data_IF_553935067137
#
_entry.id   IF_553935067137
#
_cell.length_a   1.000
_cell.length_b   1.000
_cell.length_c   1.000
_cell.angle_alpha   90.00
_cell.angle_beta   90.00
_cell.angle_gamma   90.00
#
_symmetry.space_group_name_H-M   'P 1'
#
loop_
_entity.id
_entity.type
_entity.pdbx_description
1 polymer ?
#
# COMPACT_ATOMS: atom_id res chain seq x y z
N UNK A 1 43.94 44.47 25.57
CA UNK A 1 42.59 45.42 24.51
C UNK A 1 42.76 47.04 25.19
N UNK A 2 43.64 47.74 24.44
CA UNK A 2 43.16 49.51 24.97
C UNK A 2 41.70 49.91 24.78
N UNK A 3 41.19 49.92 26.45
CA UNK A 3 39.67 50.86 26.44
C UNK A 3 39.67 52.16 26.24
N UNK A 4 39.17 52.54 25.19
CA UNK A 4 38.96 54.10 25.03
C UNK A 4 38.31 54.26 26.04
N UNK A 5 38.77 55.80 26.40
CA UNK A 5 38.75 56.66 27.54
C UNK A 5 37.58 57.60 27.32
N UNK A 6 37.57 58.24 25.88
CA UNK A 6 36.84 59.32 25.32
C UNK A 6 36.52 58.75 23.62
N UNK A 7 35.07 59.16 23.98
CA UNK A 7 34.66 59.21 22.40
C UNK A 7 34.10 60.70 22.30
N UNK A 8 34.34 61.35 21.14
CA UNK A 8 33.26 62.65 20.90
C UNK A 8 33.38 63.59 22.10
N UNK A 9 34.76 64.11 22.34
CA UNK A 9 35.07 64.71 23.33
C UNK A 9 34.21 64.55 25.25
N UNK A 10 33.36 63.36 24.97
CA UNK A 10 33.28 63.31 26.42
C UNK A 10 33.95 61.50 27.22
N UNK A 11 33.89 61.66 28.34
CA UNK A 11 34.07 60.61 28.87
C UNK A 11 32.93 59.33 28.90
N UNK A 12 33.47 58.35 28.26
CA UNK A 12 32.75 57.42 28.18
C UNK A 12 32.20 56.47 29.87
N UNK A 13 30.97 56.21 29.77
CA UNK A 13 30.85 55.76 31.31
C UNK A 13 30.86 54.28 31.18
N UNK A 14 30.72 53.60 32.48
CA UNK A 14 31.08 52.09 32.67
C UNK A 14 30.07 51.41 31.90
N UNK A 15 28.98 52.13 32.36
CA UNK A 15 27.09 51.86 31.56
C UNK A 15 27.13 52.00 30.17
N UNK A 16 27.96 52.80 29.50
CA UNK A 16 28.17 53.00 28.39
C UNK A 16 28.63 51.82 27.58
N UNK A 17 29.85 51.43 28.14
CA UNK A 17 30.88 50.49 27.73
C UNK A 17 29.63 48.71 27.71
N UNK A 18 29.28 48.49 29.32
CA UNK A 18 28.49 47.63 29.80
C UNK A 18 27.28 47.48 28.36
N UNK A 19 26.22 48.39 28.13
CA UNK A 19 25.10 48.50 27.04
C UNK A 19 25.93 47.95 25.36
N UNK A 20 27.15 48.53 25.03
CA UNK A 20 27.57 48.27 23.71
C UNK A 20 28.00 46.82 24.02
N UNK A 21 28.73 46.20 25.25
CA UNK A 21 28.96 44.74 25.26
C UNK A 21 27.80 43.91 25.01
N UNK A 22 27.08 44.40 25.64
CA UNK A 22 25.39 43.45 25.43
C UNK A 22 24.97 43.44 24.08
N UNK A 23 24.97 44.72 23.37
CA UNK A 23 24.79 44.77 22.08
C UNK A 23 25.36 44.45 20.82
N UNK A 24 26.74 44.29 21.42
CA UNK A 24 27.86 43.69 20.11
C UNK A 24 27.76 42.01 20.28
N UNK A 25 27.45 41.49 22.23
CA UNK A 25 27.31 39.88 22.00
C UNK A 25 25.63 39.63 21.68
N UNK A 26 24.62 40.51 21.54
CA UNK A 26 23.38 40.51 20.89
C UNK A 26 23.42 40.17 19.05
N UNK A 27 24.58 40.97 18.46
CA UNK A 27 24.61 41.22 17.31
C UNK A 27 25.21 39.95 16.38
N UNK A 28 26.34 39.71 17.60
CA UNK A 28 27.11 38.60 17.15
C UNK A 28 26.25 36.94 17.36
N UNK A 29 25.38 36.88 18.01
CA UNK A 29 24.24 35.97 18.74
C UNK A 29 23.40 36.26 17.19
N UNK A 30 22.62 37.13 17.18
CA UNK A 30 21.77 37.35 15.60
C UNK A 30 22.06 36.60 14.54
N UNK A 31 23.76 37.17 14.15
CA UNK A 31 24.78 36.90 13.09
C UNK A 31 25.27 35.35 13.04
N UNK A 32 25.36 34.57 13.90
CA UNK A 32 25.43 32.90 14.05
C UNK A 32 23.99 32.91 13.83
N UNK A 33 23.15 32.87 14.49
CA UNK A 33 22.00 32.43 14.10
C UNK A 33 21.59 32.60 12.55
N UNK A 34 21.80 33.70 12.10
CA UNK A 34 21.41 34.27 10.95
C UNK A 34 22.01 33.24 9.81
N UNK A 35 23.27 32.93 10.32
CA UNK A 35 24.44 31.99 9.31
C UNK A 35 23.71 30.56 9.41
N UNK A 36 23.43 30.03 10.80
CA UNK A 36 22.90 28.77 11.08
C UNK A 36 21.97 28.48 9.89
N UNK A 37 20.67 29.50 10.08
CA UNK A 37 19.36 29.74 9.27
C UNK A 37 20.03 29.72 8.13
N UNK A 38 21.08 30.16 7.80
CA UNK A 38 21.98 29.97 6.04
C UNK A 38 22.09 28.53 5.46
N UNK A 39 22.70 27.94 6.50
CA UNK A 39 23.20 27.08 6.38
C UNK A 39 22.34 25.83 6.16
N UNK A 40 21.44 25.87 7.62
CA UNK A 40 20.07 24.70 6.84
C UNK A 40 19.16 24.70 5.86
N UNK A 41 18.81 26.19 5.71
CA UNK A 41 18.05 26.89 4.13
C UNK A 41 19.23 25.98 2.73
N UNK A 42 20.54 26.20 2.79
CA UNK A 42 21.33 25.67 1.95
C UNK A 42 21.32 24.18 1.37
N UNK A 43 21.57 23.64 2.64
CA UNK A 43 21.62 21.85 2.94
C UNK A 43 20.08 21.41 2.49
N UNK A 44 19.16 21.71 2.89
CA UNK A 44 17.85 21.73 2.08
C UNK A 44 17.89 21.50 0.61
N UNK A 45 18.28 23.60 0.15
CA UNK A 45 18.63 23.24 -1.13
C UNK A 45 18.97 22.30 -2.30
N UNK A 46 19.84 21.51 -1.47
CA UNK A 46 20.63 20.78 -1.81
C UNK A 46 20.22 19.34 -1.95
N UNK A 47 19.58 18.93 -0.59
CA UNK A 47 19.14 17.69 -0.39
C UNK A 47 17.67 17.43 -1.80
N UNK A 48 17.30 18.87 -1.74
CA UNK A 48 16.52 18.50 -3.02
C UNK A 48 16.48 18.37 -4.31
N UNK A 49 17.70 19.11 -5.01
CA UNK A 49 18.83 19.16 -5.46
C UNK A 49 19.03 17.90 -6.27
N UNK A 50 19.18 16.95 -5.49
CA UNK A 50 20.02 15.68 -5.10
C UNK A 50 18.93 14.56 -6.07
N UNK A 51 17.56 15.10 -4.94
CA UNK A 51 16.47 13.87 -5.07
C UNK A 51 15.83 14.21 -6.20
N UNK A 52 15.84 15.01 -7.06
CA UNK A 52 15.43 15.70 -8.23
C UNK A 52 16.12 15.29 -9.32
N UNK A 53 17.30 15.26 -9.47
CA UNK A 53 18.22 14.49 -10.06
C UNK A 53 18.32 12.90 -9.91
N UNK A 54 17.77 12.30 -8.82
CA UNK A 54 17.83 11.01 -8.72
C UNK A 54 16.65 10.41 -9.83
N UNK A 55 15.49 11.42 -9.12
CA UNK A 55 14.16 11.55 -9.71
C UNK A 55 14.16 11.06 -11.29
N UNK A 56 15.05 11.93 -11.84
CA UNK A 56 15.40 12.13 -13.66
C UNK A 56 15.88 11.42 -13.62
N UNK A 57 17.10 10.63 -13.19
CA UNK A 57 17.89 9.11 -13.68
C UNK A 57 17.11 8.11 -13.69
N UNK A 58 16.05 8.24 -12.59
CA UNK A 58 15.16 7.41 -12.24
C UNK A 58 14.20 6.93 -13.87
N UNK A 59 13.78 8.28 -13.87
CA UNK A 59 12.53 8.45 -15.06
C UNK A 59 13.39 7.82 -16.80
N UNK A 60 14.64 8.44 -16.68
CA UNK A 60 15.41 8.01 -17.98
C UNK A 60 15.93 6.60 -17.78
N UNK A 61 15.79 5.56 -16.55
CA UNK A 61 15.86 4.01 -16.93
C UNK A 61 14.70 3.98 -17.27
N UNK A 62 13.75 3.81 -16.87
CA UNK A 62 12.39 3.68 -17.11
C UNK A 62 11.65 4.08 -18.68
N UNK A 63 12.09 4.89 -19.23
CA UNK A 63 11.95 5.13 -20.44
C UNK A 63 13.06 4.29 -21.37
N UNK A 64 14.02 4.21 -21.02
CA UNK A 64 15.11 3.23 -21.56
C UNK A 64 15.03 1.90 -21.83
N UNK A 65 13.88 1.30 -20.69
CA UNK A 65 13.26 -0.01 -20.96
C UNK A 65 12.26 0.37 -21.66
N UNK A 66 11.59 0.62 -21.60
CA UNK A 66 10.29 0.45 -22.65
C UNK A 66 10.37 0.46 -24.20
N UNK A 67 11.87 1.26 -24.57
CA UNK A 67 12.32 1.86 -25.78
C UNK A 67 13.07 0.20 -26.20
N UNK A 68 13.54 -0.44 -25.03
CA UNK A 68 13.98 -1.82 -25.41
C UNK A 68 13.14 -3.13 -25.71
N UNK A 69 12.00 -2.96 -25.06
CA UNK A 69 11.15 -4.32 -25.28
C UNK A 69 9.91 -3.86 -26.90
N UNK A 70 10.18 -2.76 -27.44
CA UNK A 70 9.86 -2.55 -28.42
C UNK A 70 11.07 -3.30 -29.51
N UNK A 71 12.25 -3.46 -29.31
CA UNK A 71 13.00 -3.78 -30.60
C UNK A 71 13.58 -5.50 -30.20
N UNK A 72 12.37 -6.14 -29.17
CA UNK A 72 12.96 -7.66 -28.97
C UNK A 72 11.83 -8.71 -29.76
N UNK A 73 11.52 -8.13 -30.86
CA UNK A 73 10.65 -9.04 -31.82
C UNK A 73 11.94 -9.54 -33.42
N UNK A 74 12.99 -9.87 -32.89
CA UNK A 74 13.51 -10.57 -33.51
C UNK A 74 14.75 -11.57 -33.13
N UNK A 75 14.66 -12.72 -33.51
CA UNK A 75 16.00 -13.66 -32.89
C UNK A 75 17.24 -13.03 -32.24
N UNK A 76 17.54 -13.45 -31.16
CA UNK A 76 18.76 -14.38 -31.16
C UNK A 76 18.94 -14.81 -29.25
N UNK A 77 18.79 -16.25 -29.58
CA UNK A 77 19.50 -16.63 -28.21
C UNK A 77 21.23 -16.84 -28.22
N UNK A 78 21.57 -16.15 -26.56
CA UNK A 78 23.20 -16.25 -26.30
C UNK A 78 22.97 -16.12 -24.44
N UNK A 79 23.77 -16.72 -23.94
CA UNK A 79 23.70 -17.22 -22.66
C UNK A 79 24.65 -15.90 -22.07
N UNK A 80 24.90 -15.74 -21.10
CA UNK A 80 25.51 -14.74 -20.12
C UNK A 80 27.60 -15.12 -19.50
N UNK A 81 27.95 -14.07 -19.67
CA UNK A 81 29.03 -13.84 -19.33
C UNK A 81 29.51 -12.89 -18.14
N UNK A 82 30.23 -13.27 -17.02
CA UNK A 82 30.57 -12.12 -15.40
C UNK A 82 32.04 -11.66 -16.19
N UNK A 83 32.79 -10.85 -15.77
CA UNK A 83 34.16 -10.50 -14.99
C UNK A 83 33.76 -8.96 -15.23
N UNK A 84 34.44 -8.56 -13.61
CA UNK A 84 34.97 -7.84 -13.27
C UNK A 84 35.76 -6.36 -13.88
N UNK A 85 35.82 -5.01 -12.82
CA UNK A 85 37.23 -4.63 -12.33
C UNK A 85 37.13 -3.34 -12.60
N UNK A 86 36.66 -2.34 -11.15
CA UNK A 86 37.95 -1.41 -10.45
C UNK A 86 37.72 0.04 -11.45
N UNK A 87 37.14 0.65 -10.62
CA UNK A 87 38.60 2.03 -10.33
C UNK A 87 37.79 3.12 -8.76
N UNK A 88 38.15 2.82 -7.99
CA UNK A 88 37.60 3.59 -6.62
C UNK A 88 38.99 4.58 -6.90
N UNK A 89 38.56 6.03 -6.77
CA UNK A 89 39.92 7.11 -6.46
C UNK A 89 39.28 7.07 -4.99
N UNK A 90 40.32 7.15 -4.19
CA UNK A 90 40.46 8.10 -2.86
C UNK A 90 41.55 8.95 -2.68
N UNK A 91 40.99 9.54 -1.30
CA UNK A 91 42.11 10.13 -1.09
C UNK A 91 41.67 11.53 -0.09
N UNK A 92 41.98 12.28 0.81
CA UNK A 92 42.27 11.74 2.25
C UNK A 92 41.47 12.43 3.24
N UNK A 93 41.41 11.72 4.09
CA UNK A 93 40.89 12.37 5.73
C UNK A 93 42.19 13.03 6.18
N UNK A 94 41.81 14.18 6.87
CA UNK A 94 42.51 14.93 7.85
C UNK A 94 41.60 14.54 9.33
N UNK A 95 42.15 14.15 10.64
CA UNK A 95 41.14 13.72 11.64
C UNK A 95 42.13 14.77 12.49
N UNK A 96 41.44 16.09 13.16
CA UNK A 96 41.82 16.51 13.87
C UNK A 96 40.44 16.88 14.86
N UNK A 97 41.03 17.30 16.30
CA UNK A 97 40.02 16.98 17.19
C UNK A 97 39.03 18.26 17.81
N UNK A 98 37.74 18.59 17.93
CA UNK A 98 37.43 19.92 18.48
C UNK A 98 35.75 19.42 18.89
N UNK A 99 35.86 19.72 20.47
CA UNK A 99 34.63 19.48 21.16
C UNK A 99 33.44 18.63 20.96
N UNK A 100 33.53 18.29 22.04
CA UNK A 100 32.25 16.99 22.70
C UNK A 100 30.94 17.71 22.68
N UNK A 101 30.49 18.73 22.16
CA UNK A 101 29.31 19.56 22.67
C UNK A 101 28.30 19.55 21.61
N UNK A 102 28.75 19.13 20.61
CA UNK A 102 27.82 18.95 18.95
C UNK A 102 27.56 18.21 18.65
N UNK A 103 27.80 16.79 18.94
CA UNK A 103 27.52 15.31 18.69
C UNK A 103 26.33 14.96 19.12
N UNK A 104 25.62 15.53 19.92
CA UNK A 104 23.96 14.98 20.24
C UNK A 104 23.32 15.73 19.72
N UNK A 105 23.50 16.51 18.53
CA UNK A 105 22.50 17.26 17.55
C UNK A 105 23.25 16.88 16.32
N UNK A 106 24.50 15.65 16.37
CA UNK A 106 24.30 15.55 14.79
C UNK A 106 25.22 13.85 14.75
N UNK A 107 23.96 13.17 15.34
CA UNK A 107 24.18 11.52 14.96
C UNK A 107 23.58 11.68 13.62
N UNK A 108 24.44 11.47 12.58
CA UNK A 108 23.51 11.67 11.49
C UNK A 108 24.80 11.85 10.37
N UNK A 109 25.88 11.96 10.75
CA UNK A 109 26.70 11.95 8.96
C UNK A 109 27.21 10.65 8.71
N UNK A 110 26.13 10.51 8.16
CA UNK A 110 26.38 9.03 6.94
C UNK A 110 25.74 9.96 5.95
N UNK A 111 26.12 9.55 4.53
CA UNK A 111 25.16 10.28 3.19
C UNK A 111 24.07 9.03 3.63
N UNK A 112 23.23 10.71 3.81
CA UNK A 112 21.54 10.82 3.57
C UNK A 112 21.19 12.06 2.39
N UNK A 113 21.71 11.76 1.32
CA UNK A 113 21.28 12.71 0.21
C UNK A 113 19.96 12.61 -0.25
N UNK A 114 19.48 11.54 -0.04
CA UNK A 114 18.30 10.58 -1.07
C UNK A 114 17.14 11.51 -0.66
N UNK A 115 16.69 11.54 0.58
CA UNK A 115 15.17 12.18 0.65
C UNK A 115 15.52 13.05 2.01
N UNK A 116 14.16 13.93 2.02
CA UNK A 116 13.69 14.84 3.20
C UNK A 116 12.60 15.17 3.34
N UNK A 117 12.37 15.09 4.67
CA UNK A 117 11.21 14.88 5.62
C UNK A 117 11.13 16.79 5.92
N UNK A 118 9.90 17.63 5.79
CA UNK A 118 10.40 18.85 6.62
C UNK A 118 8.70 19.22 7.36
N UNK A 119 8.01 19.46 8.01
CA UNK A 119 7.54 19.92 8.69
C UNK A 119 7.15 21.60 8.74
N UNK A 120 6.06 22.07 8.19
CA UNK A 120 5.89 23.68 8.15
C UNK A 120 4.55 23.49 8.27
N UNK A 121 4.31 24.33 9.73
CA UNK A 121 3.31 24.76 10.46
C UNK A 121 2.13 23.26 10.40
N UNK A 122 1.08 23.25 9.98
CA UNK A 122 0.26 22.37 9.53
C UNK A 122 0.08 21.47 7.93
N UNK A 123 1.94 21.64 7.32
CA UNK A 123 2.26 21.05 6.24
C UNK A 123 3.42 19.69 6.30
N UNK A 124 3.22 18.91 6.39
CA UNK A 124 3.83 17.56 5.96
C UNK A 124 4.55 17.61 4.64
N UNK A 125 5.65 17.73 4.19
CA UNK A 125 6.49 17.64 3.11
C UNK A 125 6.85 16.47 2.95
N UNK A 126 6.95 15.44 2.00
CA UNK A 126 7.98 14.23 1.71
C UNK A 126 8.77 14.23 0.69
N UNK A 127 9.98 13.95 0.49
CA UNK A 127 11.08 14.13 -0.88
C UNK A 127 11.73 13.00 -1.06
N UNK A 128 11.72 12.62 -2.01
CA UNK A 128 12.13 11.44 -2.63
C UNK A 128 11.69 9.65 -1.51
N UNK A 129 11.45 8.84 -2.22
CA UNK A 129 11.05 7.31 -1.67
C UNK A 129 11.24 7.16 -0.54
N UNK A 130 12.66 7.23 0.35
CA UNK A 130 12.98 7.40 1.84
C UNK A 130 11.96 7.76 2.48
N UNK A 131 12.33 9.19 2.28
CA UNK A 131 10.73 9.77 3.13
C UNK A 131 9.66 9.34 3.86
N UNK A 132 9.31 8.50 2.84
CA UNK A 132 8.11 7.72 3.12
C UNK A 132 8.30 6.65 4.47
N UNK A 133 9.15 6.14 4.59
CA UNK A 133 9.82 5.45 6.41
C UNK A 133 9.29 6.61 7.36
N UNK A 134 9.47 7.75 6.97
CA UNK A 134 9.16 8.76 8.34
C UNK A 134 7.56 8.46 8.72
N UNK A 135 6.82 8.21 8.25
CA UNK A 135 5.41 8.11 8.44
C UNK A 135 5.45 6.47 9.66
N UNK A 136 6.21 5.60 9.53
CA UNK A 136 6.40 4.96 10.59
C UNK A 136 7.39 5.26 11.79
N UNK A 137 7.95 6.26 12.00
CA UNK A 137 8.39 7.22 12.84
C UNK A 137 6.97 7.48 14.11
N UNK A 138 7.90 7.48 15.27
CA UNK A 138 6.52 7.70 16.37
C UNK A 138 6.71 9.58 16.26
N UNK A 139 5.91 10.03 15.83
CA UNK A 139 5.38 11.46 15.88
C UNK A 139 4.30 11.88 17.25
N UNK A 140 4.92 12.99 17.94
CA UNK A 140 4.25 13.24 18.84
C UNK A 140 3.05 13.58 18.82
N UNK A 141 1.75 13.26 19.32
CA UNK A 141 0.36 13.43 19.74
C UNK A 141 -0.02 14.59 18.89
N UNK A 142 0.59 15.97 19.06
CA UNK A 142 0.30 17.23 19.10
C UNK A 142 1.03 17.49 17.40
N UNK A 143 1.90 17.32 17.35
CA UNK A 143 2.94 17.89 15.91
C UNK A 143 1.99 16.78 14.34
N UNK A 144 1.26 15.69 15.10
CA UNK A 144 0.62 14.94 14.36
C UNK A 144 -0.82 15.05 14.21
N UNK A 145 -1.62 15.70 15.08
CA UNK A 145 -2.45 16.59 15.11
C UNK A 145 -3.01 17.79 14.42
N UNK A 146 -1.74 18.53 14.37
CA UNK A 146 -0.97 19.79 13.82
C UNK A 146 -1.36 19.53 11.65
N UNK A 147 -0.77 18.46 11.41
CA UNK A 147 -0.92 18.63 10.52
C UNK A 147 -2.01 18.02 9.32
N UNK A 148 -2.40 19.09 8.88
CA UNK A 148 -3.94 19.16 7.94
C UNK A 148 -3.46 18.70 6.38
N UNK A 149 -2.35 18.70 6.07
CA UNK A 149 -1.50 19.24 4.45
C UNK A 149 -0.40 18.15 4.24
N UNK A 150 -0.63 17.25 3.61
CA UNK A 150 0.52 16.17 3.41
C UNK A 150 0.53 16.71 1.85
N UNK A 151 2.18 16.62 1.52
CA UNK A 151 2.77 17.04 0.30
C UNK A 151 3.84 16.22 -0.12
N UNK A 152 3.74 14.89 -0.96
CA UNK A 152 4.44 14.32 -1.79
C UNK A 152 5.04 15.32 -2.90
N UNK A 153 6.47 14.65 -3.22
CA UNK A 153 7.34 15.05 -3.94
C UNK A 153 8.50 14.55 -4.48
N UNK A 154 9.00 14.10 -5.96
CA UNK A 154 9.50 13.21 -6.32
C UNK A 154 9.71 11.38 -5.60
N UNK A 155 8.26 10.97 -5.97
CA UNK A 155 7.71 9.69 -5.35
C UNK A 155 6.76 8.97 -6.44
N UNK A 156 7.09 7.53 -6.73
CA UNK A 156 6.62 7.41 -7.39
C UNK A 156 4.75 6.45 -6.40
N UNK A 157 3.55 7.21 -7.36
CA UNK A 157 2.80 7.33 -6.71
C UNK A 157 2.04 6.13 -6.05
N UNK A 158 2.48 4.29 -6.79
CA UNK A 158 2.60 3.51 -6.00
C UNK A 158 3.03 2.99 -5.28
N UNK A 159 4.70 3.97 -4.63
CA UNK A 159 4.88 3.78 -3.28
C UNK A 159 4.07 4.32 -2.28
N UNK A 160 3.60 5.53 -2.26
CA UNK A 160 2.58 6.14 -1.63
C UNK A 160 1.58 5.23 -1.74
N UNK A 161 0.96 4.83 -2.11
CA UNK A 161 -0.70 3.48 -2.48
C UNK A 161 -0.42 2.85 -0.79
N UNK A 162 0.87 1.85 -0.85
CA UNK A 162 1.74 1.48 0.13
C UNK A 162 1.27 1.70 1.76
N UNK A 163 1.97 3.35 1.96
CA UNK A 163 1.67 3.89 2.74
C UNK A 163 0.48 4.70 2.93
N UNK A 164 -0.56 4.10 2.29
CA UNK A 164 -1.68 5.00 2.73
C UNK A 164 -2.66 4.86 3.55
N UNK A 165 -2.57 3.89 4.43
CA UNK A 165 -3.24 2.74 5.79
C UNK A 165 -2.57 3.46 6.82
N UNK A 166 -1.18 3.74 6.42
CA UNK A 166 0.03 4.67 8.03
C UNK A 166 -0.73 5.40 7.95
N UNK A 167 -0.39 6.09 6.71
CA UNK A 167 -1.06 7.54 6.74
C UNK A 167 -2.34 7.75 7.67
N UNK A 168 -3.44 7.42 6.99
CA UNK A 168 -4.63 7.31 8.23
C UNK A 168 -5.07 7.44 9.39
N UNK A 169 -3.72 6.46 9.85
CA UNK A 169 -3.81 5.98 11.60
C UNK A 169 -2.59 7.45 11.51
N UNK A 170 -2.04 7.59 11.24
CA UNK A 170 -1.28 8.65 11.98
C UNK A 170 -1.00 9.76 11.96
N UNK A 171 -1.98 10.39 10.65
CA UNK A 171 -2.27 11.54 10.76
C UNK A 171 -3.62 11.62 10.24
N UNK A 172 -4.49 11.74 11.67
CA UNK A 172 -6.30 11.39 11.07
C UNK A 172 -6.78 12.80 10.15
N UNK A 173 -6.22 13.98 10.90
CA UNK A 173 -6.34 15.01 10.58
C UNK A 173 -6.26 15.32 9.59
N UNK A 174 -5.10 14.36 8.46
CA UNK A 174 -5.21 14.76 6.86
C UNK A 174 -6.34 15.14 6.23
N UNK A 175 -6.54 16.61 5.52
CA UNK A 175 -7.64 16.74 4.39
C UNK A 175 -7.15 17.20 3.21
N UNK A 176 -5.92 17.62 3.43
CA UNK A 176 -5.43 17.71 1.95
C UNK A 176 -4.09 17.16 1.21
N UNK A 177 -4.12 16.60 0.37
CA UNK A 177 -3.14 15.93 -0.26
C UNK A 177 -2.66 16.72 -1.49
N UNK A 178 -1.47 16.89 -1.47
CA UNK A 178 -0.69 17.25 -2.68
C UNK A 178 0.33 16.23 -2.88
N UNK A 179 0.42 16.23 -4.76
CA UNK A 179 0.88 15.19 -5.48
C UNK A 179 1.72 16.30 -6.70
N UNK A 180 3.12 16.03 -6.41
CA UNK A 180 4.41 16.66 -7.47
C UNK A 180 4.95 15.93 -7.67
N UNK A 181 5.71 15.34 -9.40
CA UNK A 181 6.24 14.62 -9.83
C UNK A 181 6.07 13.19 -9.48
N UNK A 182 5.27 12.60 -9.48
CA UNK A 182 4.71 11.40 -8.35
C UNK A 182 4.21 10.29 -9.29
N UNK A 183 4.32 10.74 -11.10
CA UNK A 183 3.78 9.86 -11.94
C UNK A 183 2.23 9.17 -12.26
N UNK A 184 1.43 9.95 -11.57
CA UNK A 184 0.34 9.66 -11.97
C UNK A 184 -0.07 9.39 -13.29
N UNK A 185 -0.39 8.54 -13.96
CA UNK A 185 -0.70 8.79 -15.16
C UNK A 185 -2.21 8.27 -15.77
N UNK A 186 -2.61 7.20 -14.42
CA UNK A 186 -4.14 6.38 -15.01
C UNK A 186 -4.94 6.88 -14.35
N UNK A 187 -6.18 7.62 -14.33
CA UNK A 187 -7.44 7.29 -13.76
C UNK A 187 -7.48 6.62 -12.32
N UNK A 188 -7.54 5.48 -13.04
CA UNK A 188 -7.76 4.17 -11.66
C UNK A 188 -6.90 4.01 -10.57
N UNK A 189 -5.59 5.23 -10.77
CA UNK A 189 -4.90 5.51 -9.46
C UNK A 189 -5.45 6.00 -8.02
N UNK A 190 -6.67 6.81 -8.64
CA UNK A 190 -7.44 7.74 -7.98
C UNK A 190 -8.02 6.86 -6.99
N UNK A 191 -8.63 5.30 -6.99
CA UNK A 191 -8.83 5.00 -6.54
C UNK A 191 -8.66 4.50 -5.28
N UNK A 192 -7.23 4.15 -5.26
CA UNK A 192 -6.07 4.23 -4.39
C UNK A 192 -6.83 5.22 -3.13
N UNK A 193 -6.92 6.32 -3.27
CA UNK A 193 -7.32 7.16 -2.52
C UNK A 193 -8.50 6.73 -1.84
N UNK A 194 -9.37 6.06 -1.68
CA UNK A 194 -10.67 5.68 -1.51
C UNK A 194 -10.53 4.83 0.14
N UNK A 195 -8.96 4.37 0.88
CA UNK A 195 -8.61 4.06 1.27
C UNK A 195 -8.76 4.50 2.69
N UNK A 196 -8.34 5.97 2.31
CA UNK A 196 -8.58 7.16 3.64
C UNK A 196 -9.51 7.80 4.09
N UNK A 197 -9.46 8.08 5.33
CA UNK A 197 -10.99 8.46 6.25
C UNK A 197 -11.76 9.42 5.60
N UNK A 198 -10.88 10.79 4.96
CA UNK A 198 -11.86 11.81 4.54
C UNK A 198 -10.61 13.02 4.18
N UNK A 199 -10.83 13.22 2.35
CA UNK A 199 -10.01 13.94 2.33
C UNK A 199 -10.79 15.39 1.30
N UNK A 200 -10.67 16.57 1.86
CA UNK A 200 -11.64 17.42 0.96
C UNK A 200 -10.62 18.22 0.25
N UNK A 201 -9.56 18.10 0.30
CA UNK A 201 -8.90 18.98 -0.82
C UNK A 201 -7.52 18.06 -1.48
N UNK A 202 -7.90 18.10 -2.55
CA UNK A 202 -6.71 17.82 -3.56
C UNK A 202 -6.21 18.16 -4.33
N UNK A 203 -4.35 18.52 -4.68
CA UNK A 203 -3.67 18.93 -6.01
C UNK A 203 -2.93 18.41 -6.25
N UNK A 204 -2.76 18.31 -7.88
CA UNK A 204 -2.12 17.65 -8.31
C UNK A 204 -1.24 18.60 -9.20
N UNK A 205 0.06 19.00 -9.51
CA UNK A 205 1.08 19.58 -10.23
C UNK A 205 1.09 19.06 -11.36
N UNK A 206 0.63 19.45 -12.53
CA UNK A 206 0.94 19.08 -13.86
C UNK A 206 2.54 18.40 -14.42
N UNK A 207 3.02 19.00 -13.37
CA UNK A 207 4.17 18.55 -13.32
C UNK A 207 4.79 17.35 -13.06
N UNK A 208 5.59 15.97 -14.02
CA UNK A 208 5.38 14.63 -13.49
C UNK A 208 4.06 14.00 -13.17
N UNK A 209 2.74 14.66 -14.02
CA UNK A 209 1.22 14.24 -13.74
C UNK A 209 0.88 14.21 -15.29
N UNK A 210 1.04 12.98 -15.87
CA UNK A 210 0.21 13.03 -17.11
C UNK A 210 -0.97 12.91 -17.22
N UNK A 211 -2.18 12.62 -15.85
CA UNK A 211 -3.26 12.56 -15.56
C UNK A 211 -3.81 13.73 -15.85
N UNK A 212 -3.15 14.79 -15.73
CA UNK A 212 -3.82 16.13 -15.47
C UNK A 212 -4.14 16.73 -17.22
N UNK A 213 -3.62 15.92 -18.05
CA UNK A 213 -3.56 16.06 -19.41
C UNK A 213 -5.00 15.40 -19.84
N UNK A 214 -5.74 14.52 -18.68
CA UNK A 214 -7.09 14.09 -19.28
C UNK A 214 -8.23 15.06 -19.03
N UNK A 215 -8.86 15.28 -19.93
CA UNK A 215 -9.84 16.77 -19.69
C UNK A 215 -11.04 16.28 -18.32
N UNK A 216 -11.49 14.98 -18.08
CA UNK A 216 -12.32 14.17 -17.50
C UNK A 216 -11.46 14.00 -15.84
N UNK A 217 -10.38 13.77 -16.12
CA UNK A 217 -9.56 13.62 -14.83
C UNK A 217 -10.37 13.73 -13.87
N UNK A 218 -11.00 15.51 -13.09
CA UNK A 218 -11.40 15.93 -12.27
C UNK A 218 -12.91 15.33 -11.75
N UNK A 219 -13.34 15.34 -12.69
CA UNK A 219 -14.95 13.95 -12.62
C UNK A 219 -14.66 12.87 -12.52
N UNK A 220 -13.78 12.54 -12.80
CA UNK A 220 -13.45 11.02 -12.51
C UNK A 220 -13.49 10.95 -10.74
N UNK A 221 -12.34 11.76 -10.04
CA UNK A 221 -11.77 11.88 -8.84
C UNK A 221 -12.83 12.28 -8.13
N UNK A 222 -13.88 13.35 -8.54
CA UNK A 222 -15.09 13.72 -7.92
C UNK A 222 -16.24 12.24 -8.16
N UNK A 223 -16.15 11.78 -8.69
CA UNK A 223 -17.36 10.24 -9.28
C UNK A 223 -16.76 9.35 -8.26
N UNK A 224 -14.85 9.00 -8.11
CA UNK A 224 -14.95 7.82 -7.26
C UNK A 224 -14.71 8.44 -6.15
N UNK A 225 -14.58 9.84 -5.66
CA UNK A 225 -14.06 10.16 -4.30
C UNK A 225 -15.66 10.92 -3.41
N UNK A 226 -16.33 10.42 -4.45
CA UNK A 226 -17.83 11.10 -3.98
C UNK A 226 -18.26 11.25 -2.27
N UNK A 227 -17.85 10.64 -1.80
CA UNK A 227 -18.09 9.86 -0.33
C UNK A 227 -17.44 11.09 0.72
N UNK A 228 -16.56 11.56 0.14
CA UNK A 228 -15.29 12.55 0.82
C UNK A 228 -15.86 13.51 0.79
N UNK A 229 -17.21 14.24 -0.09
CA UNK A 229 -17.62 15.34 -0.79
C UNK A 229 -16.42 16.39 -0.69
N UNK A 230 -15.21 16.60 -1.57
CA UNK A 230 -14.86 17.26 -2.04
C UNK A 230 -14.58 18.73 -2.32
N UNK A 231 -13.96 19.45 -1.39
CA UNK A 231 -14.32 21.25 -1.56
C UNK A 231 -13.46 21.50 -2.79
N UNK A 232 -12.32 21.27 -2.30
CA UNK A 232 -11.19 22.50 -3.74
C UNK A 232 -10.53 20.95 -4.40
N UNK A 233 -10.33 21.00 -5.72
CA UNK A 233 -9.28 20.18 -6.67
C UNK A 233 -8.51 21.35 -7.63
N UNK A 234 -6.87 21.00 -7.24
CA UNK A 234 -6.10 22.27 -7.65
C UNK A 234 -6.67 23.76 -7.45
N UNK A 235 -6.85 24.24 -6.35
CA UNK A 235 -7.41 25.22 -5.69
C UNK A 235 -8.78 25.89 -6.55
N UNK A 236 -9.36 25.27 -7.49
CA UNK A 236 -10.58 25.28 -7.77
C UNK A 236 -11.72 24.69 -7.06
N UNK A 237 -12.51 25.17 -6.32
CA UNK A 237 -13.93 25.17 -5.81
C UNK A 237 -14.88 24.41 -6.10
N UNK A 238 -15.26 22.64 -5.77
CA UNK A 238 -15.89 21.91 -6.20
C UNK A 238 -17.49 22.33 -6.07
N UNK A 239 -18.05 22.31 -7.32
CA UNK A 239 -19.54 22.68 -7.46
C UNK A 239 -20.48 21.46 -7.16
N UNK A 240 -21.73 21.92 -7.10
CA UNK A 240 -22.81 20.61 -7.51
C UNK A 240 -22.81 20.72 -8.65
N UNK A 241 -22.77 21.78 -9.64
CA UNK A 241 -23.00 20.97 -11.10
C UNK A 241 -21.96 19.52 -11.86
N UNK A 242 -20.83 20.17 -11.05
CA UNK A 242 -19.57 18.92 -11.09
C UNK A 242 -19.94 18.07 -11.00
N UNK A 243 -20.45 17.89 -9.48
CA UNK A 243 -20.79 16.65 -9.06
C UNK A 243 -21.93 15.80 -9.63
N UNK A 244 -22.86 16.74 -10.59
CA UNK A 244 -24.18 16.21 -10.75
C UNK A 244 -23.30 15.33 -12.68
N UNK A 245 -22.27 16.48 -12.88
CA UNK A 245 -21.77 15.56 -14.21
C UNK A 245 -20.53 14.81 -14.31
N UNK A 246 -20.04 14.23 -12.88
CA UNK A 246 -19.50 13.71 -13.03
C UNK A 246 -20.37 12.17 -12.77
N UNK A 247 -21.21 12.37 -12.22
CA UNK A 247 -22.29 10.98 -11.94
C UNK A 247 -23.15 10.52 -13.49
N UNK A 248 -23.41 11.78 -14.06
CA UNK A 248 -23.71 11.61 -15.81
C UNK A 248 -22.78 11.50 -16.06
N UNK A 249 -21.49 11.15 -16.42
CA UNK A 249 -19.99 10.91 -17.05
C UNK A 249 -19.40 9.08 -16.45
N UNK A 250 -19.81 9.05 -15.07
CA UNK A 250 -19.00 7.58 -14.56
C UNK A 250 -20.09 6.67 -13.82
N UNK A 251 -21.56 7.40 -13.82
CA UNK A 251 -22.10 6.62 -12.93
C UNK A 251 -22.22 5.00 -13.87
N UNK A 252 -22.58 5.09 -15.14
CA UNK A 252 -22.87 3.61 -15.90
C UNK A 252 -21.50 2.78 -15.27
N UNK A 253 -20.55 3.15 -15.58
CA UNK A 253 -18.91 2.99 -14.93
C UNK A 253 -19.22 1.75 -13.75
N UNK A 254 -19.56 2.60 -12.63
CA UNK A 254 -19.73 1.64 -11.83
C UNK A 254 -21.16 0.47 -11.36
N UNK A 255 -22.03 0.64 -12.34
CA UNK A 255 -23.03 -0.52 -12.82
C UNK A 255 -22.48 -1.05 -13.27
N UNK A 256 -21.73 -1.03 -14.84
CA UNK A 256 -21.31 -1.81 -14.71
C UNK A 256 -20.28 -2.97 -14.45
N UNK A 257 -19.16 -2.04 -13.63
CA UNK A 257 -18.33 -2.82 -12.28
C UNK A 257 -19.26 -3.49 -11.67
N UNK A 258 -20.07 -3.37 -11.34
CA UNK A 258 -21.13 -4.12 -10.34
C UNK A 258 -21.75 -5.02 -10.90
N UNK A 259 -22.21 -5.04 -12.16
CA UNK A 259 -22.74 -6.06 -12.20
C UNK A 259 -22.14 -7.22 -13.22
N UNK A 260 -21.29 -6.96 -13.50
CA UNK A 260 -20.23 -8.32 -13.80
C UNK A 260 -19.07 -8.92 -13.02
N UNK A 261 -19.39 -8.42 -11.58
CA UNK A 261 -18.71 -9.34 -10.77
C UNK A 261 -19.58 -10.30 -9.84
N UNK A 262 -19.38 -11.97 -10.13
CA UNK A 262 -20.04 -12.58 -9.44
C UNK A 262 -20.04 -12.19 -7.78
N UNK A 263 -21.83 -12.47 -7.34
CA UNK A 263 -22.12 -12.20 -5.67
C UNK A 263 -21.35 -12.42 -5.17
N UNK A 264 -20.44 -13.61 -4.60
CA UNK A 264 -19.12 -14.46 -3.61
C UNK A 264 -18.36 -13.09 -4.09
N UNK A 265 -17.99 -12.82 -5.01
CA UNK A 265 -16.79 -12.00 -5.00
C UNK A 265 -17.24 -10.26 -4.63
N UNK A 266 -18.30 -9.75 -4.92
CA UNK A 266 -18.63 -8.46 -3.99
C UNK A 266 -18.58 -8.94 -2.35
N UNK A 267 -19.38 -10.12 -2.02
CA UNK A 267 -19.26 -10.09 -0.52
C UNK A 267 -17.98 -9.57 0.12
N UNK A 268 -16.73 -10.41 -1.08
CA UNK A 268 -15.76 -10.88 -0.16
C UNK A 268 -14.99 -9.37 -0.26
N UNK A 269 -14.89 -8.41 -1.21
CA UNK A 269 -14.70 -7.24 -1.48
C UNK A 269 -15.31 -6.04 -0.49
N UNK A 270 -16.55 -6.57 0.09
CA UNK A 270 -16.68 -5.46 0.70
C UNK A 270 -16.60 -5.74 2.38
N UNK A 271 -16.26 -6.75 2.39
CA UNK A 271 -15.79 -7.35 4.02
C UNK A 271 -17.14 -7.60 5.04
N UNK A 272 -16.48 -8.25 6.39
CA UNK A 272 -17.59 -9.16 7.07
C UNK A 272 -18.94 -8.18 7.92
N UNK A 273 -17.82 -6.74 8.02
CA UNK A 273 -18.99 -5.92 8.36
C UNK A 273 -20.15 -5.55 7.82
N UNK A 274 -20.26 -5.49 6.32
CA UNK A 274 -21.30 -4.61 5.93
C UNK A 274 -22.03 -6.35 4.55
N UNK A 275 -21.52 -7.25 5.32
CA UNK A 275 -22.49 -8.98 5.04
C UNK A 275 -24.13 -8.82 5.95
N UNK A 276 -24.19 -8.26 6.66
CA UNK A 276 -25.78 -8.09 7.19
C UNK A 276 -26.52 -7.38 6.30
N UNK A 277 -26.02 -6.09 5.90
CA UNK A 277 -26.63 -4.73 5.08
C UNK A 277 -27.01 -5.04 3.78
N UNK A 278 -26.22 -5.60 3.08
CA UNK A 278 -26.48 -6.12 1.97
C UNK A 278 -27.49 -7.27 2.09
N UNK A 279 -27.75 -8.24 3.07
CA UNK A 279 -28.69 -9.46 3.06
C UNK A 279 -29.99 -8.56 3.04
N UNK A 280 -29.93 -7.60 3.92
CA UNK A 280 -31.15 -6.87 4.20
C UNK A 280 -32.09 -5.96 2.87
N UNK A 281 -30.95 -5.69 2.54
CA UNK A 281 -31.39 -4.63 1.29
C UNK A 281 -31.71 -5.66 -0.03
N UNK A 282 -31.93 -6.74 0.17
CA UNK A 282 -31.78 -7.73 -0.54
C UNK A 282 -33.46 -8.29 -0.53
N UNK A 283 -33.14 -8.68 0.85
CA UNK A 283 -34.16 -9.17 1.43
C UNK A 283 -35.88 -8.19 1.73
N UNK A 284 -35.57 -7.15 1.79
CA UNK A 284 -36.25 -5.76 1.46
C UNK A 284 -37.29 -5.83 0.41
N UNK A 285 -36.86 -6.84 -0.88
CA UNK A 285 -37.66 -5.96 -2.38
C UNK A 285 -39.09 -6.43 -2.35
N UNK A 286 -39.55 -6.78 -1.21
CA UNK A 286 -41.29 -7.55 -1.00
C UNK A 286 -42.12 -7.01 -0.13
N UNK A 287 -42.10 -6.06 0.83
CA UNK A 287 -42.98 -5.19 2.02
C UNK A 287 -43.09 -3.96 2.62
N UNK A 288 -43.74 -3.44 2.43
CA UNK A 288 -44.08 -1.89 2.77
C UNK A 288 -43.68 -1.70 4.80
N UNK A 289 -43.01 -0.34 4.48
CA UNK A 289 -42.50 0.17 5.68
C UNK A 289 -43.46 0.18 6.96
N UNK A 290 -43.21 -0.98 8.34
CA UNK A 290 -44.73 -0.45 9.19
C UNK A 290 -43.46 -0.16 10.39
N UNK A 291 -43.93 1.57 11.39
CA UNK A 291 -42.86 1.89 12.11
C UNK A 291 -42.42 1.22 13.58
N UNK A 292 -41.74 1.55 14.33
CA UNK A 292 -41.22 1.26 15.85
C UNK A 292 -39.80 0.30 15.66
N UNK A 293 -38.84 0.46 16.51
CA UNK A 293 -39.19 1.69 17.70
C UNK A 293 -37.03 1.54 17.36
N UNK A 294 -36.88 3.04 17.93
CA UNK A 294 -35.28 3.59 18.72
C UNK A 294 -34.86 2.67 19.59
N UNK A 295 -33.70 2.18 19.66
CA UNK A 295 -32.85 2.14 20.81
C UNK A 295 -31.37 1.27 20.48
N UNK A 296 -30.68 1.79 20.06
CA UNK A 296 -29.06 1.24 19.80
C UNK A 296 -28.24 2.33 19.25
N UNK A 297 -28.13 3.59 20.33
CA UNK A 297 -27.02 4.81 19.79
C UNK A 297 -25.61 3.78 19.62
N UNK A 298 -25.11 3.50 18.64
CA UNK A 298 -23.38 4.09 18.58
C UNK A 298 -22.62 3.91 17.13
N UNK A 299 -23.69 3.00 15.90
CA UNK A 299 -23.01 3.25 15.00
C UNK A 299 -23.42 4.74 14.11
N UNK A 300 -23.35 5.42 14.44
CA UNK A 300 -23.49 6.88 13.64
C UNK A 300 -22.48 6.64 12.77
N UNK A 301 -23.38 6.47 11.43
CA UNK A 301 -23.29 7.14 10.21
C UNK A 301 -21.93 7.20 9.20
N UNK A 302 -21.46 6.02 8.97
CA UNK A 302 -20.54 5.93 7.48
C UNK A 302 -21.15 6.03 6.64
N UNK A 303 -21.71 6.97 6.36
CA UNK A 303 -22.47 7.84 5.02
C UNK A 303 -21.71 7.24 3.77
N UNK A 304 -21.73 7.06 2.85
CA UNK A 304 -21.15 7.65 1.61
C UNK A 304 -20.77 6.87 0.59
N UNK A 305 -19.96 5.10 0.56
CA UNK A 305 -19.82 4.98 -0.74
C UNK A 305 -21.37 3.74 -1.33
N UNK A 306 -21.35 4.63 -2.24
CA UNK A 306 -22.55 4.04 -2.92
C UNK A 306 -21.49 2.32 -3.63
N UNK A 307 -22.61 1.40 -3.01
CA UNK A 307 -21.80 -0.41 -3.32
C UNK A 307 -21.29 -0.46 -4.46
N UNK A 308 -21.89 -0.05 -5.75
CA UNK A 308 -21.08 -0.02 -6.86
C UNK A 308 -20.10 0.32 -7.32
N UNK A 309 -19.95 1.74 -6.35
CA UNK A 309 -18.09 2.15 -6.74
C UNK A 309 -16.99 1.70 -6.24
N UNK A 310 -17.37 0.86 -4.88
CA UNK A 310 -16.37 -0.37 -4.00
C UNK A 310 -15.96 -1.43 -4.98
N UNK A 311 -16.30 -1.48 -5.87
CA UNK A 311 -15.59 -2.38 -6.76
C UNK A 311 -14.37 -1.94 -7.86
N UNK A 312 -14.48 -0.52 -8.04
CA UNK A 312 -13.33 -0.10 -8.65
C UNK A 312 -12.45 0.56 -7.33
N UNK A 313 -11.38 -0.50 -7.43
CA UNK A 313 -10.12 -0.65 -6.61
C UNK A 313 -8.67 -0.86 -7.59
N UNK A 314 -7.87 0.03 -7.06
CA UNK A 314 -6.68 -0.06 -7.62
C UNK A 314 -5.63 -0.64 -6.55
N UNK A 315 -5.19 -1.73 -7.48
CA UNK A 315 -3.70 -2.24 -7.32
C UNK A 315 -2.60 -2.12 -8.03
N UNK A 316 -1.55 -1.71 -7.27
CA UNK A 316 -0.28 -1.68 -7.65
C UNK A 316 0.16 -2.88 -8.45
N UNK A 317 1.22 -2.45 -9.10
CA UNK A 317 1.64 -3.34 -10.13
C UNK A 317 2.10 -4.53 -9.94
N UNK A 318 2.77 -4.39 -8.70
CA UNK A 318 3.61 -5.57 -7.91
C UNK A 318 2.39 -6.55 -7.41
N UNK A 319 1.34 -6.59 -6.25
CA UNK A 319 0.02 -6.42 -6.13
C UNK A 319 -0.35 -7.41 -6.68
N UNK A 320 -0.41 -6.93 -8.30
CA UNK A 320 -1.14 -7.69 -9.51
C UNK A 320 -0.60 -9.11 -9.91
N UNK A 321 0.44 -8.80 -9.95
CA UNK A 321 1.68 -9.69 -10.43
C UNK A 321 1.87 -10.88 -9.11
N UNK A 322 1.72 -10.37 -8.19
CA UNK A 322 1.91 -11.54 -6.96
C UNK A 322 0.14 -12.17 -7.05
N UNK A 323 -1.14 -11.65 -7.39
CA UNK A 323 -2.09 -12.25 -7.09
C UNK A 323 -2.33 -13.23 -8.75
N UNK A 324 -1.93 -12.70 -9.80
CA UNK A 324 -1.88 -13.47 -10.58
C UNK A 324 -0.78 -14.58 -10.69
N UNK A 325 0.19 -14.68 -9.83
CA UNK A 325 0.91 -16.20 -9.97
C UNK A 325 0.32 -16.69 -8.45
N UNK A 326 -0.75 -16.00 -7.58
CA UNK A 326 -1.45 -17.16 -6.84
C UNK A 326 -2.76 -17.60 -7.48
N UNK A 327 -3.37 -17.01 -8.67
CA UNK A 327 -4.19 -17.33 -9.52
C UNK A 327 -3.80 -18.76 -9.84
N UNK A 328 -2.73 -18.56 -10.77
CA UNK A 328 -1.70 -19.48 -11.15
C UNK A 328 -1.97 -21.04 -10.51
N UNK A 329 -0.91 -20.73 -8.96
CA UNK A 329 -0.99 -21.68 -8.42
C UNK A 329 -2.65 -22.60 -7.89
N UNK A 330 -3.11 -21.83 -7.75
CA UNK A 330 -4.42 -22.25 -7.27
C UNK A 330 -5.12 -23.21 -8.12
N UNK A 331 -5.34 -22.29 -9.65
CA UNK A 331 -5.19 -22.88 -10.87
C UNK A 331 -4.68 -24.03 -11.34
N UNK A 332 -3.48 -24.52 -10.85
CA UNK A 332 -2.36 -25.94 -11.04
C UNK A 332 -2.93 -26.75 -9.94
N UNK A 333 -2.97 -26.12 -8.53
CA UNK A 333 -3.45 -26.75 -7.35
C UNK A 333 -4.99 -27.53 -7.48
N UNK A 334 -6.00 -27.32 -8.25
CA UNK A 334 -7.24 -27.66 -8.29
C UNK A 334 -6.64 -28.68 -9.85
N UNK A 335 -6.32 -28.31 -10.49
CA UNK A 335 -5.85 -29.30 -11.53
C UNK A 335 -5.41 -30.72 -10.99
N UNK A 336 -4.48 -30.51 -10.39
CA UNK A 336 -3.89 -31.91 -9.96
C UNK A 336 -5.16 -32.70 -8.67
N UNK A 337 -5.01 -31.48 -8.20
CA UNK A 337 -6.20 -32.16 -7.26
C UNK A 337 -7.91 -33.01 -7.87
N UNK A 338 -8.39 -32.61 -8.94
CA UNK A 338 -9.41 -33.42 -9.66
C UNK A 338 -8.47 -34.91 -10.18
N UNK A 339 -7.13 -34.48 -10.88
CA UNK A 339 -6.63 -35.57 -11.89
C UNK A 339 -6.02 -36.83 -10.50
N UNK A 340 -5.94 -36.34 -9.05
CA UNK A 340 -5.99 -37.35 -8.41
C UNK A 340 -7.40 -37.88 -8.00
N UNK A 341 -8.33 -37.19 -7.41
CA UNK A 341 -9.79 -37.68 -7.49
C UNK A 341 -9.83 -38.72 -8.80
N UNK A 342 -9.78 -38.21 -9.68
CA UNK A 342 -10.53 -38.99 -11.15
C UNK A 342 -9.68 -40.08 -10.74
N UNK A 343 -8.27 -40.31 -10.20
CA UNK A 343 -7.59 -41.23 -10.82
C UNK A 343 -7.87 -42.65 -9.39
N UNK A 344 -8.01 -41.97 -8.29
CA UNK A 344 -8.70 -43.08 -7.38
C UNK A 344 -10.38 -43.31 -7.48
N UNK A 345 -10.94 -42.96 -8.35
CA UNK A 345 -12.51 -43.15 -8.62
C UNK A 345 -11.92 -44.29 -9.65
N UNK A 346 -11.08 -43.94 -11.08
CA UNK A 346 -10.99 -45.03 -11.74
C UNK A 346 -10.30 -46.18 -11.15
N UNK A 347 -9.33 -46.21 -10.19
CA UNK A 347 -8.94 -47.60 -9.34
C UNK A 347 -9.89 -47.97 -8.65
N UNK A 348 -11.18 -47.22 -7.75
CA UNK A 348 -12.01 -47.87 -7.25
C UNK A 348 -13.01 -48.67 -8.08
N UNK A 349 -13.25 -48.09 -9.19
CA UNK A 349 -14.08 -48.81 -10.15
C UNK A 349 -13.60 -49.77 -10.93
N UNK A 350 -12.31 -49.99 -11.03
CA UNK A 350 -11.55 -50.93 -11.56
C UNK A 350 -11.23 -52.11 -11.01
N UNK A 351 -11.78 -51.96 -9.47
CA UNK A 351 -11.47 -53.08 -8.51
C UNK A 351 -12.95 -53.44 -7.97
N UNK A 352 -13.83 -53.12 -8.33
CA UNK A 352 -15.25 -53.01 -8.15
C UNK A 352 -15.67 -53.97 -9.40
N UNK A 353 -14.98 -53.68 -10.79
CA UNK A 353 -15.23 -54.63 -12.08
C UNK A 353 -14.36 -56.08 -11.54
N UNK A 354 -13.35 -55.76 -11.32
CA UNK A 354 -12.58 -57.18 -10.89
C UNK A 354 -13.37 -57.95 -10.24
N UNK A 355 -13.59 -57.43 -8.32
CA UNK A 355 -14.20 -58.22 -7.84
C UNK A 355 -15.79 -58.76 -8.40
N UNK A 356 -16.83 -57.80 -9.05
CA UNK A 356 -18.04 -58.36 -10.29
C UNK A 356 -17.71 -59.95 -10.80
N UNK A 357 -16.64 -59.73 -11.78
CA UNK A 357 -16.13 -60.66 -12.03
C UNK A 357 -15.93 -61.92 -11.56
N UNK A 358 -15.03 -61.79 -10.40
CA UNK A 358 -14.51 -62.56 -9.80
C UNK A 358 -15.36 -63.48 -8.50
N UNK A 359 -16.36 -62.51 -8.32
CA UNK A 359 -17.43 -62.68 -7.25
C UNK A 359 -18.39 -64.20 -6.99
N UNK A 360 -19.03 -64.29 -8.49
CA UNK A 360 -19.21 -65.50 -8.74
C UNK A 360 -19.02 -66.74 -8.63
N UNK A 361 -17.42 -66.88 -8.89
CA UNK A 361 -16.74 -68.19 -8.74
C UNK A 361 -16.21 -68.34 -7.21
N UNK A 362 -15.87 -67.11 -6.41
CA UNK A 362 -15.39 -67.17 -4.97
C UNK A 362 -16.60 -67.63 -3.85
N UNK A 363 -17.55 -67.12 -4.35
CA UNK A 363 -19.04 -67.34 -3.56
C UNK A 363 -19.10 -69.01 -4.10
N UNK A 364 -19.05 -69.49 -4.96
CA UNK A 364 -19.26 -71.04 -5.89
C UNK A 364 -17.75 -72.02 -4.70
N UNK A 365 -16.88 -71.85 -4.92
CA UNK A 365 -15.82 -72.02 -4.12
C UNK A 365 -16.47 -71.98 -2.26
N UNK A 366 -16.44 -70.90 -1.36
CA UNK A 366 -16.73 -70.82 -0.50
C UNK A 366 -17.99 -71.52 -0.23
N UNK A 367 -19.07 -71.91 -0.62
CA UNK A 367 -19.98 -72.56 -0.26
C UNK A 367 -19.51 -74.06 -0.96
N UNK A 368 -19.21 -74.34 -2.10
CA UNK A 368 -18.73 -75.50 -1.84
C UNK A 368 -17.85 -76.32 -0.79
N UNK A 369 -16.41 -75.17 -0.41
CA UNK A 369 -15.54 -75.66 0.68
C UNK A 369 -16.53 -75.94 1.67
N UNK A 370 -17.07 -74.75 2.27
CA UNK A 370 -18.22 -75.32 3.95
C UNK A 370 -19.10 -75.83 3.30
N UNK A 371 -19.53 -77.29 2.32
CA UNK A 371 -20.25 -77.91 2.12
C UNK A 371 -19.54 -78.82 2.25
N UNK A 372 -18.67 -79.18 2.02
CA UNK A 372 -17.02 -80.36 1.92
C UNK A 372 -17.05 -80.40 3.26
N UNK A 373 -16.27 -79.49 4.09
CA UNK A 373 -15.77 -79.48 5.40
C UNK A 373 -17.00 -79.94 6.43
N UNK A 374 -18.40 -79.50 5.77
CA UNK A 374 -19.33 -80.13 7.16
C UNK A 374 -20.22 -81.56 6.48
N UNK A 375 -19.14 -82.09 5.09
CA UNK A 375 -20.02 -83.89 5.12
C UNK A 375 -19.28 -84.39 5.78
N UNK A 376 -18.14 -84.50 6.12
CA UNK A 376 -17.63 -85.29 7.47
C UNK A 376 -17.75 -84.76 8.99
N UNK A 377 -19.16 -84.78 9.31
CA UNK A 377 -19.17 -84.52 10.80
C UNK A 377 -18.79 -84.67 11.90
N UNK A 378 -17.86 -85.79 12.05
CA UNK A 378 -17.08 -85.91 12.85
C UNK A 378 -15.72 -85.50 12.62
N UNK A 379 -14.68 -84.80 11.49
CA UNK A 379 -13.92 -84.32 11.38
C UNK A 379 -14.19 -82.69 11.50
N UNK A 380 -15.43 -82.41 11.06
CA UNK A 380 -16.10 -81.01 11.34
C UNK A 380 -16.12 -80.60 12.62
N UNK A 381 -16.65 -81.43 13.72
CA UNK A 381 -16.94 -81.23 14.75
C UNK A 381 -15.36 -81.08 15.94
N UNK A 382 -14.32 -82.22 15.70
CA UNK A 382 -13.14 -81.92 15.73
C UNK A 382 -12.40 -80.47 15.73
N UNK A 383 -12.31 -80.04 14.45
CA UNK A 383 -12.04 -78.75 13.61
C UNK A 383 -12.61 -77.63 14.13
N UNK A 384 -13.96 -77.28 14.38
CA UNK A 384 -14.90 -76.38 15.63
C UNK A 384 -14.33 -76.42 16.97
N UNK A 385 -14.53 -77.26 17.52
CA UNK A 385 -13.78 -77.57 19.02
C UNK A 385 -12.47 -77.04 19.29
N UNK A 386 -11.37 -77.30 18.14
CA UNK A 386 -10.14 -77.12 18.31
C UNK A 386 -9.97 -75.57 17.84
N UNK A 387 -10.80 -75.00 17.09
CA UNK A 387 -10.65 -73.33 16.52
C UNK A 387 -11.09 -72.83 18.06
N UNK A 388 -12.23 -73.43 18.54
CA UNK A 388 -12.98 -72.56 19.36
C UNK A 388 -11.46 -72.66 21.01
N UNK A 389 -10.50 -73.41 20.92
CA UNK A 389 -9.92 -74.13 21.94
C UNK A 389 -8.72 -73.12 21.78
N UNK A 390 -8.38 -72.90 20.33
CA UNK A 390 -6.92 -72.40 20.19
C UNK A 390 -7.70 -69.97 19.79
N UNK A 391 -8.81 -70.20 19.96
CA UNK A 391 -9.52 -68.31 20.09
C UNK A 391 -9.31 -68.52 21.68
N UNK A 392 -9.32 -69.08 22.48
CA UNK A 392 -8.65 -68.97 24.11
C UNK A 392 -7.18 -68.65 24.26
#
# INVERSE_FOLDING_TARGET
MMQLRQLDMKRITEEERRMASVLAKKEEEKKRESHKQSLLKEKKRLTINNVARQWDLQQQRVANIATNEDRKDSDSAQDPCQIDGSTLSAFPEETGPLDSGLNNALQGLSVIDTYLVEVDGDTLSLYGSGALESLDRNWSVQTAGMITTVSFTFIEFDEIVHVLPKLKIKFPNSLHLKFKETNLVMLQQFNALAQLRRVDQLTIDPQGNPVVNFTLWKYYVLFRLSHFSMQKINGTEVTQNDMIMAERLFGILAHVASSELPQYRLISILGDARKKQFRYLLESKGKKPGIINEENNDSKRLVGENTNRATLNYTTRDFYNEKLEEIKEKKKFCKTYIEDLVKEATEINMKNEALQKLWPQMFIELVRDAVIEIRNKNSYMKLCLQQITDQK
#
